data_IF_940309967915
#
_entry.id   IF_940309967915
#
_cell.length_a   1.000
_cell.length_b   1.000
_cell.length_c   1.000
_cell.angle_alpha   90.00
_cell.angle_beta   90.00
_cell.angle_gamma   90.00
#
_symmetry.space_group_name_H-M   'P 1'
#
loop_
_entity.id
_entity.type
_entity.pdbx_description
1 polymer ?
#
# COMPACT_ATOMS: atom_id res chain seq x y z
N UNK A 1 -25.87 -16.14 -2.93
CA UNK A 1 -24.62 -17.10 -2.42
C UNK A 1 -24.16 -15.90 -3.57
N UNK A 2 -23.18 -15.24 -3.14
CA UNK A 2 -22.38 -13.97 -4.05
C UNK A 2 -21.24 -14.92 -4.43
N UNK A 3 -21.19 -14.75 -6.08
CA UNK A 3 -20.45 -15.43 -6.51
C UNK A 3 -19.04 -14.72 -5.88
N UNK A 4 -18.02 -15.43 -5.76
CA UNK A 4 -17.04 -14.53 -5.46
C UNK A 4 -16.23 -14.17 -6.68
N UNK A 5 -15.57 -12.82 -6.92
CA UNK A 5 -14.80 -12.44 -8.34
C UNK A 5 -13.54 -13.04 -8.35
N UNK A 6 -13.37 -14.52 -9.00
CA UNK A 6 -12.59 -15.16 -8.94
C UNK A 6 -11.27 -13.88 -9.18
N UNK A 7 -9.78 -13.86 -9.08
CA UNK A 7 -9.22 -12.93 -9.47
C UNK A 7 -8.73 -13.50 -10.85
N UNK A 8 -9.44 -12.74 -12.15
CA UNK A 8 -8.57 -12.58 -13.65
C UNK A 8 -7.08 -12.77 -14.07
N UNK A 9 -7.53 -13.77 -13.67
CA UNK A 9 -5.69 -14.64 -13.64
C UNK A 9 -5.17 -14.56 -15.24
N UNK A 10 -4.66 -13.55 -15.40
CA UNK A 10 -3.59 -13.85 -16.80
C UNK A 10 -4.44 -14.15 -17.97
N UNK A 11 -5.18 -13.03 -18.29
CA UNK A 11 -5.58 -12.97 -19.75
C UNK A 11 -4.24 -13.08 -20.91
N UNK A 12 -4.53 -13.05 -22.31
CA UNK A 12 -3.86 -12.79 -23.46
C UNK A 12 -4.18 -11.46 -23.51
N UNK A 13 -3.26 -10.80 -23.64
CA UNK A 13 -3.29 -9.41 -23.99
C UNK A 13 -3.07 -9.17 -25.43
N UNK A 14 -3.14 -9.92 -26.05
CA UNK A 14 -3.20 -10.20 -27.48
C UNK A 14 -4.89 -10.39 -28.20
N UNK A 15 -5.59 -10.85 -27.30
CA UNK A 15 -6.50 -11.17 -27.14
C UNK A 15 -7.83 -10.34 -27.28
N UNK A 16 -7.98 -9.40 -28.20
CA UNK A 16 -9.13 -8.27 -27.60
C UNK A 16 -10.28 -8.58 -27.21
N UNK A 17 -11.13 -9.82 -27.50
CA UNK A 17 -12.30 -10.56 -26.50
C UNK A 17 -11.85 -10.11 -25.18
N UNK A 18 -10.83 -10.75 -24.80
CA UNK A 18 -10.44 -11.27 -23.66
C UNK A 18 -9.86 -9.65 -22.74
N UNK A 19 -9.67 -8.92 -23.29
CA UNK A 19 -9.02 -7.57 -23.00
C UNK A 19 -10.40 -6.89 -22.36
N UNK A 20 -11.38 -6.64 -23.60
CA UNK A 20 -12.19 -6.26 -23.58
C UNK A 20 -13.23 -6.68 -22.19
N UNK A 21 -13.29 -8.27 -22.07
CA UNK A 21 -14.08 -8.37 -20.83
C UNK A 21 -13.55 -8.22 -19.84
N UNK A 22 -12.07 -7.99 -19.65
CA UNK A 22 -11.41 -7.81 -18.52
C UNK A 22 -12.10 -6.18 -18.05
N UNK A 23 -11.52 -5.22 -19.11
CA UNK A 23 -12.40 -3.91 -19.16
C UNK A 23 -13.35 -4.22 -18.57
N UNK A 24 -14.51 -4.27 -19.08
CA UNK A 24 -15.73 -4.37 -18.31
C UNK A 24 -16.25 -5.06 -17.26
N UNK A 25 -15.07 -6.15 -16.84
CA UNK A 25 -15.37 -6.02 -15.50
C UNK A 25 -14.51 -5.48 -14.83
N UNK A 26 -13.29 -4.59 -14.86
CA UNK A 26 -12.95 -3.97 -13.93
C UNK A 26 -13.75 -3.10 -13.78
N UNK A 27 -14.74 -2.19 -15.08
CA UNK A 27 -15.39 -1.29 -14.65
C UNK A 27 -16.86 -1.47 -13.74
N UNK A 28 -17.22 -2.55 -13.75
CA UNK A 28 -18.25 -3.14 -13.10
C UNK A 28 -17.63 -3.09 -11.53
N UNK A 29 -16.40 -3.54 -11.59
CA UNK A 29 -16.05 -3.39 -10.25
C UNK A 29 -15.48 -2.37 -9.37
N UNK A 30 -15.21 -1.33 -10.18
CA UNK A 30 -15.31 0.15 -10.35
C UNK A 30 -16.63 0.89 -9.74
N UNK A 31 -17.33 0.74 -10.22
CA UNK A 31 -19.04 0.96 -9.75
C UNK A 31 -18.95 0.40 -8.45
N UNK A 32 -19.17 -0.95 -8.16
CA UNK A 32 -19.30 -1.40 -7.00
C UNK A 32 -18.10 -1.00 -5.92
N UNK A 33 -16.98 -1.04 -6.08
CA UNK A 33 -15.79 -0.37 -5.36
C UNK A 33 -16.28 0.87 -4.93
N UNK A 34 -16.70 1.67 -6.11
CA UNK A 34 -17.62 3.45 -5.19
C UNK A 34 -18.56 2.96 -4.60
N UNK A 35 -19.55 2.51 -4.85
CA UNK A 35 -21.12 1.84 -3.80
C UNK A 35 -20.49 1.37 -2.81
N UNK A 36 -19.27 0.24 -2.17
CA UNK A 36 -19.03 0.28 -0.83
C UNK A 36 -17.69 0.58 -0.82
N UNK A 37 -17.22 1.48 -0.36
CA UNK A 37 -15.94 1.85 -0.28
C UNK A 37 -15.32 1.56 0.45
N UNK A 38 -13.97 1.57 0.66
CA UNK A 38 -12.97 1.20 1.69
C UNK A 38 -13.30 2.26 2.56
N UNK A 39 -13.30 2.20 4.06
CA UNK A 39 -13.90 2.89 4.95
C UNK A 39 -12.97 2.64 6.40
N UNK A 40 -12.98 3.83 6.95
CA UNK A 40 -12.46 3.60 8.59
C UNK A 40 -13.29 2.34 9.46
N UNK A 41 -12.79 1.70 9.74
CA UNK A 41 -13.02 0.70 10.74
C UNK A 41 -13.19 -1.23 9.81
N UNK A 42 -13.02 -0.92 8.71
CA UNK A 42 -12.87 -1.95 7.58
C UNK A 42 -12.01 -2.68 8.01
N UNK A 43 -11.82 -4.19 8.10
CA UNK A 43 -11.19 -5.06 9.24
C UNK A 43 -10.38 -6.15 8.45
N UNK A 44 -9.36 -6.78 8.24
CA UNK A 44 -8.34 -7.27 7.49
C UNK A 44 -7.86 -8.72 8.80
N UNK A 45 -7.50 -9.76 8.50
CA UNK A 45 -7.22 -11.12 8.96
C UNK A 45 -5.71 -11.02 7.95
N UNK A 46 -4.92 -10.67 8.88
CA UNK A 46 -3.48 -10.77 8.32
C UNK A 46 -2.26 -11.35 9.03
N UNK A 47 -1.19 -12.46 8.77
CA UNK A 47 -0.45 -13.17 9.03
C UNK A 47 0.54 -12.04 8.82
N UNK A 48 1.26 -11.53 10.03
CA UNK A 48 2.33 -10.40 9.18
C UNK A 48 3.52 -11.11 9.52
N UNK A 49 4.19 -10.66 8.74
CA UNK A 49 5.85 -11.46 8.89
C UNK A 49 6.76 -10.52 9.46
N UNK A 50 7.44 -10.77 10.75
CA UNK A 50 8.03 -9.95 11.52
C UNK A 50 9.73 -9.71 10.84
N UNK A 51 10.23 -8.48 10.65
CA UNK A 51 11.03 -8.24 9.59
C UNK A 51 12.54 -8.70 11.14
N UNK A 52 13.92 -9.34 10.72
CA UNK A 52 14.41 -8.49 12.00
C UNK A 52 14.43 -7.40 12.17
N UNK A 53 14.88 -7.22 13.77
CA UNK A 53 15.15 -6.03 13.97
C UNK A 53 16.49 -5.52 13.23
N UNK A 54 17.25 -4.38 12.94
CA UNK A 54 18.51 -3.93 12.16
C UNK A 54 19.41 -3.58 13.42
N UNK A 55 20.66 -4.22 12.99
CA UNK A 55 21.73 -4.11 14.28
C UNK A 55 22.17 -2.78 14.22
N UNK A 56 21.77 -2.06 12.78
CA UNK A 56 22.46 -0.32 13.14
C UNK A 56 21.95 0.53 14.54
N UNK A 57 23.26 1.16 14.61
CA UNK A 57 22.70 1.77 15.89
C UNK A 57 21.80 2.96 15.73
N UNK A 58 21.48 3.64 14.51
CA UNK A 58 20.91 4.45 14.05
C UNK A 58 19.42 3.82 13.32
N UNK A 59 19.26 2.96 13.52
CA UNK A 59 17.78 2.06 12.78
C UNK A 59 16.70 2.21 13.89
N UNK A 60 15.54 2.91 13.63
CA UNK A 60 14.67 2.79 14.49
C UNK A 60 14.09 1.31 14.75
N UNK A 61 13.52 1.15 16.13
CA UNK A 61 12.81 -0.04 16.87
C UNK A 61 11.88 -0.37 16.01
N UNK A 62 11.44 -1.54 16.08
CA UNK A 62 10.61 -2.10 15.34
C UNK A 62 9.23 -1.79 15.99
N UNK A 63 8.05 -1.48 15.08
CA UNK A 63 6.49 -0.95 16.34
C UNK A 63 6.24 -2.22 16.78
N UNK A 64 5.59 -1.42 18.27
CA UNK A 64 5.39 -2.10 19.12
C UNK A 64 4.81 -3.63 18.93
N UNK A 65 4.69 -4.57 18.36
CA UNK A 65 3.30 -5.47 18.02
C UNK A 65 2.79 -6.14 19.34
N UNK A 66 1.54 -6.49 19.42
CA UNK A 66 0.79 -7.29 20.58
C UNK A 66 1.77 -8.75 20.57
N UNK A 67 2.20 -9.07 22.10
CA UNK A 67 2.87 -10.65 21.64
C UNK A 67 1.16 -11.18 21.73
N UNK A 68 1.35 -12.49 20.51
CA UNK A 68 0.76 -13.55 20.86
C UNK A 68 1.39 -14.25 19.82
N UNK A 69 0.90 -15.78 20.86
CA UNK A 69 1.05 -17.01 20.14
C UNK A 69 1.05 -17.29 18.39
N UNK A 70 0.07 -16.26 18.16
CA UNK A 70 -0.05 -16.51 16.52
C UNK A 70 0.86 -15.50 15.42
N UNK A 71 1.25 -15.71 14.73
CA UNK A 71 1.49 -14.61 13.16
C UNK A 71 0.16 -13.66 12.79
N UNK A 72 -1.18 -14.45 13.44
CA UNK A 72 -2.66 -13.69 12.65
C UNK A 72 -2.63 -12.86 14.01
N UNK A 73 -3.07 -10.70 13.10
CA UNK A 73 -3.23 -10.12 13.50
C UNK A 73 -4.50 -9.67 12.54
N UNK A 74 -5.33 -8.61 13.33
CA UNK A 74 -6.86 -7.92 12.81
C UNK A 74 -5.83 -6.78 12.57
N UNK A 75 -6.50 -5.78 11.04
CA UNK A 75 -5.94 -4.58 10.95
C UNK A 75 -7.28 -3.92 10.58
N UNK A 76 -7.50 -3.26 11.48
CA UNK A 76 -8.40 -2.10 11.43
C UNK A 76 -7.94 -0.88 10.59
N UNK A 77 -8.75 -0.43 9.37
CA UNK A 77 -8.23 0.61 9.06
C UNK A 77 -8.64 1.85 9.82
N UNK A 78 -8.56 2.82 9.81
CA UNK A 78 -8.53 4.02 10.56
C UNK A 78 -8.70 5.67 9.87
N UNK A 79 -7.20 5.88 9.38
CA UNK A 79 -7.23 7.23 8.74
C UNK A 79 -6.67 6.99 6.67
N UNK A 80 -7.45 7.34 6.56
CA UNK A 80 -7.07 7.58 4.79
C UNK A 80 -6.04 8.57 4.11
N UNK A 81 -4.86 8.08 3.73
CA UNK A 81 -3.75 9.28 3.68
C UNK A 81 -3.73 9.35 1.99
N UNK A 82 -4.18 8.11 1.52
CA UNK A 82 -4.39 8.78 -0.22
C UNK A 82 -5.57 7.82 -0.43
N UNK A 83 -6.80 8.20 -1.15
CA UNK A 83 -7.91 6.66 -1.45
C UNK A 83 -8.21 7.43 -3.00
N UNK A 84 -7.92 8.58 -3.62
CA UNK A 84 -8.30 9.09 -4.96
C UNK A 84 -7.94 8.07 -5.78
N UNK A 85 -9.30 8.01 -6.93
CA UNK A 85 -8.95 7.24 -8.11
C UNK A 85 -8.06 8.45 -9.35
N UNK A 86 -7.37 7.39 -9.83
CA UNK A 86 -6.28 7.45 -10.75
C UNK A 86 -5.29 7.12 -10.46
N UNK A 87 -4.80 6.63 -8.89
CA UNK A 87 -3.69 6.44 -8.19
C UNK A 87 -3.61 4.67 -8.32
N UNK A 88 -1.99 4.42 -8.68
CA UNK A 88 -2.14 3.04 -8.43
C UNK A 88 -2.39 2.41 -7.22
N UNK A 89 -2.68 3.01 -6.14
CA UNK A 89 -3.08 2.17 -4.64
C UNK A 89 -3.45 3.16 -4.23
N UNK A 90 -4.42 2.61 -3.03
CA UNK A 90 -5.01 3.80 -1.90
C UNK A 90 -3.69 3.06 -0.99
N UNK A 91 -4.02 4.10 0.13
CA UNK A 91 -2.93 4.03 1.44
C UNK A 91 -3.89 4.89 2.79
N UNK A 92 -4.06 3.95 3.92
CA UNK A 92 -4.30 3.90 4.94
C UNK A 92 -3.47 3.35 5.98
N UNK A 93 -3.56 4.35 7.09
CA UNK A 93 -2.96 3.66 8.50
C UNK A 93 -4.27 2.76 8.84
N UNK A 94 -3.48 1.69 9.70
CA UNK A 94 -4.34 0.58 10.34
C UNK A 94 -4.07 0.93 11.93
N UNK A 95 -4.32 0.20 12.45
CA UNK A 95 -4.26 -0.09 14.12
C UNK A 95 -4.46 -1.64 13.44
N UNK A 96 -3.20 -1.69 14.64
CA UNK A 96 -3.11 -3.46 14.96
C UNK A 96 -4.13 -3.60 16.69
N UNK A 97 -5.02 -4.69 16.13
CA UNK A 97 -6.09 -5.62 16.78
C UNK A 97 -5.42 -6.74 17.14
N UNK A 98 -5.01 -7.18 18.82
CA UNK A 98 -4.24 -8.09 18.89
C UNK A 98 -5.60 -9.28 19.40
N UNK A 99 -5.83 -10.45 19.21
CA UNK A 99 -6.57 -11.33 19.92
C UNK A 99 -6.48 -11.73 21.32
N UNK A 100 -7.43 -11.13 21.76
CA UNK A 100 -7.75 -11.70 23.02
C UNK A 100 -6.93 -10.84 24.42
N UNK A 101 -6.33 -9.28 23.92
CA UNK A 101 -5.18 -8.34 25.21
C UNK A 101 -6.44 -7.52 25.00
N UNK A 102 -6.63 -7.04 27.03
CA UNK A 102 -7.38 -6.01 27.53
C UNK A 102 -6.75 -5.20 26.66
N UNK A 103 -7.18 -3.78 26.26
CA UNK A 103 -6.82 -2.76 25.87
C UNK A 103 -5.83 -2.13 26.20
N UNK A 104 -4.28 -2.29 25.57
CA UNK A 104 -3.45 -1.68 26.36
C UNK A 104 -3.02 -0.71 25.55
N UNK A 105 -2.59 0.44 26.48
CA UNK A 105 -2.53 1.68 26.45
C UNK A 105 -1.95 2.66 25.36
N UNK A 106 -1.25 1.70 24.62
CA UNK A 106 -0.15 1.82 23.17
C UNK A 106 -0.64 1.10 21.90
N UNK A 107 -1.85 1.66 21.29
CA UNK A 107 -2.21 1.03 19.97
C UNK A 107 -0.78 1.24 18.79
N UNK A 108 -0.81 0.07 18.64
CA UNK A 108 0.28 -0.22 17.21
C UNK A 108 -0.19 0.64 15.74
N UNK A 109 -0.06 1.47 15.42
CA UNK A 109 -0.10 1.74 13.72
C UNK A 109 0.57 1.17 13.10
N UNK A 110 0.13 0.84 11.91
CA UNK A 110 0.98 0.64 10.51
C UNK A 110 0.00 1.22 9.63
N UNK A 111 1.05 0.96 8.06
CA UNK A 111 0.22 1.38 6.74
C UNK A 111 0.01 0.35 5.80
N UNK A 112 -1.02 0.62 5.54
CA UNK A 112 -2.03 -0.37 4.70
C UNK A 112 -1.54 0.52 3.11
N UNK A 113 -0.69 0.02 2.05
CA UNK A 113 -0.78 -0.09 0.75
C UNK A 113 -1.71 -0.41 0.06
N UNK A 114 -2.86 -0.73 -0.57
CA UNK A 114 -3.91 -1.21 -1.06
C UNK A 114 -3.88 -1.16 -2.74
N UNK A 115 -3.66 -2.43 -3.29
CA UNK A 115 -3.35 -2.15 -4.48
C UNK A 115 -4.66 -2.93 -5.06
N UNK A 116 -6.10 -2.22 -5.83
CA UNK A 116 -7.14 -2.65 -5.90
C UNK A 116 -7.45 -2.23 -7.43
N UNK A 117 -7.31 -3.64 -8.52
CA UNK A 117 -7.69 -3.65 -9.79
C UNK A 117 -8.45 -2.35 -10.42
N UNK A 118 -9.63 -2.03 -9.42
CA UNK A 118 -10.71 -1.53 -10.25
C UNK A 118 -10.27 -0.11 -9.63
N UNK A 119 -9.40 -0.22 -8.95
CA UNK A 119 -9.19 1.58 -8.54
C UNK A 119 -7.99 2.23 -9.24
N UNK A 120 -6.91 1.23 -9.58
CA UNK A 120 -6.35 1.43 -10.38
C UNK A 120 -6.67 2.46 -11.55
N UNK A 121 -5.67 3.36 -12.40
CA UNK A 121 -5.57 4.13 -13.61
C UNK A 121 -6.46 2.96 -14.84
N UNK A 122 -7.72 3.33 -15.33
CA UNK A 122 -8.03 2.83 -16.41
C UNK A 122 -7.42 2.81 -17.40
N UNK A 123 -6.88 1.70 -18.30
CA UNK A 123 -6.68 2.14 -19.97
C UNK A 123 -7.46 2.45 -20.84
N UNK A 124 -7.07 3.15 -21.61
CA UNK A 124 -8.32 2.62 -22.94
C UNK A 124 -7.65 2.17 -23.70
N UNK A 125 -9.08 1.18 -24.37
CA UNK A 125 -9.28 0.02 -25.02
C UNK A 125 -8.97 0.46 -26.45
N UNK A 126 -8.79 1.84 -26.85
CA UNK A 126 -8.45 2.23 -28.39
C UNK A 126 -7.83 3.07 -28.47
N UNK A 127 -6.89 3.36 -27.40
CA UNK A 127 -5.60 3.64 -27.42
C UNK A 127 -4.43 2.32 -27.77
N UNK A 128 -3.46 2.49 -27.89
CA UNK A 128 -2.21 1.57 -28.82
C UNK A 128 -1.66 0.83 -27.28
N UNK A 129 -2.65 0.24 -26.22
CA UNK A 129 -2.00 0.28 -24.80
C UNK A 129 -1.51 -1.22 -24.40
N UNK A 130 -1.33 -2.10 -25.55
CA UNK A 130 -0.24 -3.21 -25.85
C UNK A 130 1.00 -2.98 -25.41
N UNK A 131 1.13 -3.15 -24.18
CA UNK A 131 2.49 -3.19 -23.92
C UNK A 131 2.45 -2.50 -22.73
N UNK A 132 1.47 -1.03 -22.26
CA UNK A 132 2.44 -0.52 -20.94
C UNK A 132 0.94 -0.88 -20.03
N UNK A 133 -0.04 -1.63 -20.14
CA UNK A 133 -0.54 -2.45 -18.60
C UNK A 133 0.06 -2.66 -17.95
N UNK A 134 0.01 -2.63 -16.87
CA UNK A 134 0.81 -3.48 -15.81
C UNK A 134 -0.41 -4.23 -14.80
N UNK A 135 -0.28 -5.20 -14.39
CA UNK A 135 -1.23 -5.83 -14.14
C UNK A 135 -1.13 -5.66 -12.28
N UNK A 136 -2.20 -5.34 -12.05
CA UNK A 136 -2.10 -4.87 -10.09
C UNK A 136 -1.38 -5.29 -9.37
N UNK A 137 -1.57 -7.32 -9.48
CA UNK A 137 -0.90 -8.66 -8.74
C UNK A 137 0.21 -8.06 -9.09
N UNK A 138 1.26 -7.83 -10.46
CA UNK A 138 2.77 -7.96 -10.79
C UNK A 138 3.25 -6.63 -9.93
N UNK A 139 2.46 -5.62 -9.75
CA UNK A 139 2.92 -4.44 -9.13
C UNK A 139 2.93 -4.65 -7.43
N UNK A 140 1.83 -5.01 -7.57
CA UNK A 140 2.04 -5.37 -5.88
C UNK A 140 3.49 -6.35 -5.35
N UNK A 141 3.72 -7.52 -6.27
CA UNK A 141 4.66 -8.79 -5.91
C UNK A 141 6.11 -7.50 -6.39
N UNK A 142 5.85 -7.21 -7.20
CA UNK A 142 7.78 -6.10 -7.84
C UNK A 142 7.89 -5.80 -7.02
N UNK A 143 7.00 -4.89 -5.91
CA UNK A 143 7.18 -3.47 -5.02
C UNK A 143 7.81 -4.59 -3.77
N UNK A 144 7.06 -5.51 -3.15
CA UNK A 144 7.02 -6.29 -2.70
C UNK A 144 8.44 -7.11 -2.35
N UNK A 145 8.76 -7.62 -3.79
CA UNK A 145 10.46 -7.91 -4.01
C UNK A 145 11.92 -6.69 -4.07
N UNK A 146 10.85 -5.79 -4.00
CA UNK A 146 12.40 -4.36 -3.68
C UNK A 146 12.46 -4.40 -2.21
N UNK A 147 11.39 -4.54 -1.30
CA UNK A 147 11.46 -4.61 -0.06
C UNK A 147 12.06 -5.86 0.93
N UNK A 148 12.46 -7.14 0.05
CA UNK A 148 12.90 -7.99 0.28
C UNK A 148 14.55 -7.77 -0.03
N UNK A 149 14.93 -6.98 -0.85
CA UNK A 149 16.17 -6.61 -1.68
C UNK A 149 16.85 -5.70 -0.72
N UNK A 150 15.66 -4.76 -0.22
CA UNK A 150 16.27 -3.58 0.77
C UNK A 150 15.85 -3.61 2.36
N UNK A 151 16.37 -5.02 2.75
CA UNK A 151 16.05 -5.85 3.70
C UNK A 151 17.12 -5.14 4.91
N UNK A 152 18.23 -4.62 4.56
CA UNK A 152 19.51 -4.04 5.42
C UNK A 152 19.23 -2.51 5.70
N UNK A 153 17.84 -1.83 4.85
CA UNK A 153 17.91 -0.61 4.71
C UNK A 153 16.30 -0.14 5.43
N UNK A 154 15.62 -1.10 5.73
CA UNK A 154 14.67 -1.08 6.90
C UNK A 154 14.73 -0.98 8.11
N UNK A 155 13.96 0.13 8.74
CA UNK A 155 14.30 0.80 10.25
C UNK A 155 15.38 2.21 9.76
N UNK A 156 15.69 2.31 8.75
CA UNK A 156 16.76 3.16 8.48
C UNK A 156 15.79 3.99 6.98
N UNK A 157 16.78 3.71 6.27
CA UNK A 157 15.95 5.13 5.19
C UNK A 157 14.61 4.45 4.40
N UNK A 158 13.97 3.61 4.93
CA UNK A 158 13.01 2.83 4.35
C UNK A 158 12.52 2.00 5.50
N UNK A 159 10.51 2.36 5.56
CA UNK A 159 10.41 1.40 6.67
C UNK A 159 10.46 0.18 6.82
N UNK A 160 10.21 -0.44 7.86
CA UNK A 160 9.86 -1.72 7.92
C UNK A 160 8.78 -2.34 7.24
N UNK A 161 9.00 -3.31 6.36
CA UNK A 161 8.13 -4.20 5.97
C UNK A 161 7.60 -5.59 6.53
N UNK A 162 5.79 -5.56 6.51
CA UNK A 162 5.65 -6.50 7.22
C UNK A 162 5.12 -7.58 6.62
N UNK A 163 5.16 -7.51 4.96
CA UNK A 163 4.78 -8.53 4.14
C UNK A 163 3.77 -8.00 2.89
N UNK A 164 3.36 -8.74 2.06
CA UNK A 164 1.96 -8.59 1.26
C UNK A 164 1.24 -9.64 1.56
N UNK A 165 -0.27 -9.50 0.99
CA UNK A 165 -1.04 -9.83 1.73
C UNK A 165 -2.57 -9.61 0.70
N UNK A 166 -3.30 -11.16 0.29
CA UNK A 166 -4.20 -11.18 -0.46
C UNK A 166 -5.18 -10.65 0.20
N UNK A 167 -6.33 -9.60 0.01
CA UNK A 167 -7.24 -9.44 1.17
C UNK A 167 -8.71 -9.19 -0.08
N UNK A 168 -10.14 -9.41 0.51
CA UNK A 168 -11.06 -8.99 0.13
C UNK A 168 -11.39 -7.99 0.30
N UNK A 169 -11.74 -7.07 -0.26
CA UNK A 169 -12.17 -5.29 -0.35
C UNK A 169 -13.76 -5.81 0.05
N UNK A 170 -14.53 -4.43 0.58
CA UNK A 170 -16.24 -4.60 0.99
C UNK A 170 -16.79 -4.61 -0.54
N UNK A 171 -16.07 -4.71 -1.33
CA UNK A 171 -17.07 -4.37 -2.73
C UNK A 171 -16.85 -5.54 -3.57
N UNK A 172 -16.08 -7.05 -2.97
CA UNK A 172 -16.23 -8.09 -3.04
C UNK A 172 -14.87 -8.55 -4.19
N UNK A 173 -14.07 -7.51 -3.75
CA UNK A 173 -12.67 -7.23 -5.14
C UNK A 173 -11.95 -7.83 -4.41
N UNK A 174 -11.01 -8.82 -5.05
CA UNK A 174 -9.32 -9.23 -4.22
C UNK A 174 -8.77 -8.29 -4.84
N UNK A 175 -7.69 -7.66 -3.21
CA UNK A 175 -6.28 -6.91 -3.71
C UNK A 175 -5.46 -7.23 -2.99
N UNK A 176 -4.18 -6.30 -3.10
CA UNK A 176 -2.96 -7.08 -2.40
C UNK A 176 -2.57 -5.88 -1.55
N UNK A 177 -2.17 -6.01 -0.50
CA UNK A 177 -2.15 -5.16 0.61
C UNK A 177 -0.60 -5.13 0.93
N UNK A 178 0.00 -3.89 1.16
CA UNK A 178 1.61 -4.31 1.56
C UNK A 178 1.54 -3.58 2.58
N UNK A 179 1.56 -4.15 3.92
CA UNK A 179 1.77 -3.82 5.45
C UNK A 179 3.14 -3.06 5.53
N UNK A 180 3.26 -1.85 6.26
CA UNK A 180 4.83 -1.24 6.40
C UNK A 180 4.41 -0.13 8.00
N UNK A 181 5.87 0.12 8.22
CA UNK A 181 5.96 0.76 9.44
C UNK A 181 5.38 1.88 9.27
N UNK A 182 4.39 2.39 10.20
CA UNK A 182 4.04 3.72 9.78
C UNK A 182 4.99 5.06 10.70
N UNK A 183 5.41 5.63 9.93
CA UNK A 183 6.52 7.26 10.47
C UNK A 183 5.77 7.92 10.59
N UNK A 184 5.62 8.50 11.92
CA UNK A 184 5.40 9.92 12.93
C UNK A 184 5.87 10.91 11.45
N UNK A 185 5.41 12.03 10.67
CA UNK A 185 6.01 13.13 10.15
C UNK A 185 5.23 13.98 9.03
N UNK A 186 5.72 14.85 8.79
CA UNK A 186 5.00 15.66 7.53
C UNK A 186 5.71 15.09 6.15
N UNK A 187 5.07 14.94 5.10
CA UNK A 187 5.39 14.92 3.75
C UNK A 187 6.51 15.86 2.95
N UNK A 188 7.09 15.34 2.40
CA UNK A 188 8.15 16.36 1.78
C UNK A 188 7.61 17.69 0.88
N UNK A 189 6.16 17.58 0.66
CA UNK A 189 5.61 18.87 -0.35
C UNK A 189 5.12 19.45 1.10
N UNK A 190 4.54 18.72 2.09
CA UNK A 190 4.21 20.07 3.30
C UNK A 190 5.37 20.28 3.60
N UNK A 191 6.32 19.78 3.72
CA UNK A 191 7.40 20.37 4.76
C UNK A 191 8.21 21.71 3.33
N UNK A 192 8.33 21.00 2.12
CA UNK A 192 8.92 22.24 1.31
C UNK A 192 7.75 23.47 1.40
N UNK A 193 6.24 23.61 1.45
CA UNK A 193 5.30 24.49 1.41
C UNK A 193 5.66 25.18 3.03
N UNK A 194 5.70 24.72 3.86
CA UNK A 194 5.95 25.45 4.90
C UNK A 194 7.23 26.21 4.98
N UNK A 195 8.69 25.13 4.38
CA UNK A 195 9.77 26.10 4.44
C UNK A 195 10.08 27.12 3.26
N UNK A 196 9.22 27.42 2.19
CA UNK A 196 8.90 28.82 1.67
C UNK A 196 8.31 30.02 2.54
N UNK A 197 8.29 29.75 3.68
CA UNK A 197 8.14 30.97 4.82
C UNK A 197 9.77 31.02 5.10
N UNK A 198 11.13 30.63 5.07
CA UNK A 198 11.84 31.19 5.99
C UNK A 198 13.35 30.15 5.12
N UNK A 199 13.80 30.80 3.76
CA UNK A 199 15.21 30.61 3.25
C UNK A 199 16.11 30.69 4.19
N UNK A 200 16.41 30.04 5.02
CA UNK A 200 17.82 30.27 5.76
C UNK A 200 18.37 28.76 6.42
N UNK A 201 17.69 27.76 6.51
CA UNK A 201 17.82 26.50 7.00
C UNK A 201 18.20 25.29 6.41
N UNK A 202 17.87 25.56 4.88
CA UNK A 202 17.55 23.91 4.01
C UNK A 202 18.74 23.20 3.36
N UNK A 203 19.99 23.70 4.18
CA UNK A 203 21.39 22.62 3.99
C UNK A 203 21.82 21.74 4.21
N UNK A 204 21.16 21.52 5.49
CA UNK A 204 21.96 19.76 6.18
C UNK A 204 20.62 18.80 5.59
N UNK A 205 19.40 18.90 5.02
CA UNK A 205 18.30 17.70 5.13
C UNK A 205 18.80 17.12 3.89
N UNK A 206 19.47 17.86 2.61
CA UNK A 206 19.73 17.64 1.35
C UNK A 206 21.03 16.77 1.40
N UNK A 207 22.17 17.39 2.21
CA UNK A 207 23.24 16.51 1.98
C UNK A 207 23.12 14.83 3.12
N UNK A 208 22.27 14.82 3.66
CA UNK A 208 22.33 13.74 4.44
C UNK A 208 21.18 11.94 3.41
N UNK A 209 20.92 12.97 2.30
CA UNK A 209 19.79 12.00 1.38
C UNK A 209 20.00 12.42 -0.33
N UNK A 210 21.22 11.72 -0.83
CA UNK A 210 21.83 11.47 -2.23
C UNK A 210 22.53 10.05 -2.09
N UNK A 211 22.26 8.84 -3.28
CA UNK A 211 21.01 8.80 -3.98
C UNK A 211 20.23 7.33 -3.20
N UNK A 212 19.18 6.75 -2.92
CA UNK A 212 18.25 5.61 -2.10
C UNK A 212 16.85 6.23 -2.72
N UNK A 213 16.48 5.93 -4.44
CA UNK A 213 15.41 5.30 -4.07
C UNK A 213 14.27 5.86 -3.47
N UNK A 214 13.43 7.03 -4.03
CA UNK A 214 12.22 7.54 -4.65
C UNK A 214 11.90 8.06 -5.70
N UNK A 215 11.51 7.20 -6.65
CA UNK A 215 11.24 7.30 -7.73
C UNK A 215 9.88 7.15 -7.72
N UNK A 216 9.33 6.41 -7.09
CA UNK A 216 7.98 5.68 -7.29
C UNK A 216 6.82 6.07 -6.03
N UNK A 217 6.79 6.82 -5.31
CA UNK A 217 5.99 7.30 -4.81
C UNK A 217 5.29 8.77 -5.00
N UNK A 218 5.92 9.65 -6.06
CA UNK A 218 5.11 11.13 -6.18
C UNK A 218 5.79 11.66 -7.45
N UNK A 219 5.29 11.43 -8.58
CA UNK A 219 5.84 12.21 -10.16
C UNK A 219 4.91 11.39 -11.52
N UNK A 220 3.81 11.97 -10.98
CA UNK A 220 2.67 12.28 -11.76
C UNK A 220 2.39 13.85 -11.73
N UNK A 221 3.13 15.03 -11.65
CA UNK A 221 2.09 16.25 -11.82
C UNK A 221 2.91 16.45 -12.84
N UNK A 222 1.56 17.00 -13.89
CA UNK A 222 1.31 17.02 -15.28
C UNK A 222 1.59 16.63 -16.33
#
# INVERSE_FOLDING_TARGET
MDEISVPFVGFDLCDNDAVRKYHDHLGAARNMAQLKPMEPGVRFDIDLVIPPANPHPNARSLPPLPIQSSSKFTLCLDLPLQTDLDRFSQVWTAVVEGFGAARSATQTTLVLKIIQPSMCPYFDIDDNWVGNYTFPEYTARLEAMVYDRLANKQGLSIPYFFGIHTILTPSNEIAWALVLEYIPGQTLQTYADSTNKTIQESCELVCSSRPCIYASLSCTCS
#
